data_IF_793379762091
#
_entry.id   IF_793379762091
#
_cell.length_a   1.000
_cell.length_b   1.000
_cell.length_c   1.000
_cell.angle_alpha   90.00
_cell.angle_beta   90.00
_cell.angle_gamma   90.00
#
_symmetry.space_group_name_H-M   'P 1'
#
loop_
_entity.id
_entity.type
_entity.pdbx_description
1 polymer ?
#
# COMPACT_ATOMS: atom_id res chain seq x y z
N UNK A 1 34.89 -28.45 12.13
CA UNK A 1 33.54 -28.30 12.22
C UNK A 1 32.56 -29.08 11.43
N UNK A 2 32.35 -30.07 10.70
CA UNK A 2 31.65 -30.62 9.66
C UNK A 2 30.05 -30.05 10.25
N UNK A 3 29.60 -29.62 9.45
CA UNK A 3 28.18 -29.11 9.26
C UNK A 3 27.37 -30.75 9.67
N UNK A 4 26.81 -30.71 10.40
CA UNK A 4 25.95 -31.93 10.34
C UNK A 4 24.76 -31.99 9.46
N UNK A 5 24.64 -32.83 8.45
CA UNK A 5 23.24 -32.55 7.29
C UNK A 5 22.16 -32.52 8.12
N UNK A 6 22.15 -32.89 9.57
CA UNK A 6 20.76 -32.63 10.80
C UNK A 6 20.81 -30.73 10.67
N UNK A 7 22.26 -30.24 11.04
CA UNK A 7 22.04 -29.23 11.48
C UNK A 7 21.98 -28.68 10.15
N UNK A 8 22.70 -28.30 9.12
CA UNK A 8 21.97 -28.09 7.71
C UNK A 8 20.83 -27.73 7.17
N UNK A 9 20.09 -28.51 7.40
CA UNK A 9 18.58 -28.63 6.80
C UNK A 9 17.26 -27.75 8.28
N UNK A 10 17.76 -28.08 9.83
CA UNK A 10 17.49 -26.96 10.61
C UNK A 10 18.21 -25.59 10.25
N UNK A 11 19.43 -25.60 9.69
CA UNK A 11 20.12 -23.16 9.47
C UNK A 11 19.05 -23.25 8.16
N UNK A 12 18.52 -24.51 7.01
CA UNK A 12 17.46 -23.90 5.76
C UNK A 12 16.56 -23.81 6.69
N UNK A 13 15.58 -24.67 6.84
CA UNK A 13 13.85 -24.47 7.50
C UNK A 13 14.41 -23.00 8.31
N UNK A 14 15.24 -22.51 9.26
CA UNK A 14 14.77 -20.83 9.87
C UNK A 14 15.04 -20.11 9.06
N UNK A 15 15.86 -20.12 7.64
CA UNK A 15 16.19 -19.39 6.59
C UNK A 15 14.93 -18.95 5.98
N UNK A 16 14.10 -20.02 5.67
CA UNK A 16 13.02 -19.67 4.82
C UNK A 16 11.56 -19.72 5.91
N UNK A 17 12.25 -19.87 7.34
CA UNK A 17 10.86 -19.15 8.03
C UNK A 17 11.14 -17.67 8.38
N UNK A 18 12.46 -17.09 8.15
CA UNK A 18 12.55 -15.49 8.30
C UNK A 18 12.42 -14.70 7.05
N UNK A 19 12.53 -16.16 6.15
CA UNK A 19 12.64 -15.35 4.31
C UNK A 19 10.75 -14.89 4.36
N UNK A 20 10.23 -15.83 5.23
CA UNK A 20 8.48 -15.72 4.61
C UNK A 20 7.96 -14.70 5.61
N UNK A 21 8.75 -14.40 6.83
CA UNK A 21 8.23 -13.47 7.48
C UNK A 21 8.55 -12.09 7.27
N UNK A 22 9.53 -11.85 6.55
CA UNK A 22 10.10 -10.96 5.79
C UNK A 22 9.12 -10.79 4.80
N UNK A 23 9.13 -11.23 4.20
CA UNK A 23 7.71 -11.20 2.65
C UNK A 23 6.53 -11.21 3.29
N UNK A 24 6.08 -11.23 4.34
CA UNK A 24 5.23 -10.82 5.23
C UNK A 24 4.79 -9.18 5.05
N UNK A 25 5.81 -8.74 5.99
CA UNK A 25 5.80 -7.24 6.27
C UNK A 25 6.10 -6.82 4.66
N UNK A 26 6.73 -7.29 4.02
CA UNK A 26 7.33 -6.72 2.65
C UNK A 26 5.56 -6.47 1.76
N UNK A 27 4.85 -7.27 1.93
CA UNK A 27 3.38 -7.63 1.31
C UNK A 27 2.56 -6.73 2.10
N UNK A 28 2.73 -6.40 3.50
CA UNK A 28 1.72 -5.40 3.96
C UNK A 28 2.19 -3.59 3.88
N UNK A 29 3.72 -3.74 3.89
CA UNK A 29 3.89 -2.30 3.47
C UNK A 29 3.83 -1.98 2.16
N UNK A 30 3.71 -2.77 0.96
CA UNK A 30 3.39 -2.75 -0.53
C UNK A 30 2.03 -2.16 -0.56
N UNK A 31 0.92 -3.03 0.54
CA UNK A 31 -0.51 -2.93 0.63
C UNK A 31 -0.60 -1.23 0.77
N UNK A 32 -0.17 -1.10 2.22
CA UNK A 32 -0.16 0.63 2.51
C UNK A 32 0.34 1.22 1.92
N UNK A 33 1.55 0.94 0.85
CA UNK A 33 1.90 2.38 0.10
C UNK A 33 1.17 2.59 -1.00
N UNK A 34 0.39 1.17 -1.42
CA UNK A 34 -0.86 1.43 -2.41
C UNK A 34 -1.90 2.16 -2.12
N UNK A 35 -2.70 2.51 -0.82
CA UNK A 35 -3.26 2.81 -0.43
C UNK A 35 -2.89 4.11 -0.46
N UNK A 36 -2.31 5.03 0.16
CA UNK A 36 -1.34 6.51 0.03
C UNK A 36 -1.29 7.28 -1.17
N UNK A 37 -0.76 5.92 -2.38
CA UNK A 37 -0.58 6.27 -3.92
C UNK A 37 -1.80 6.70 -4.20
N UNK A 38 -3.21 6.05 -3.95
CA UNK A 38 -4.72 5.83 -4.55
C UNK A 38 -4.97 7.44 -3.95
N UNK A 39 -4.63 7.52 -2.47
CA UNK A 39 -5.13 8.80 -2.23
C UNK A 39 -4.63 9.88 -2.79
N UNK A 40 -3.10 9.95 -2.74
CA UNK A 40 -2.78 10.91 -3.74
C UNK A 40 -3.32 11.13 -5.15
N UNK A 41 -3.44 10.41 -5.49
CA UNK A 41 -4.17 10.43 -7.29
C UNK A 41 -5.60 10.84 -7.47
N UNK A 42 -6.26 10.62 -6.35
CA UNK A 42 -7.97 10.98 -6.01
C UNK A 42 -7.53 12.91 -5.82
N UNK A 43 -6.53 12.93 -5.13
CA UNK A 43 -6.28 14.81 -4.86
C UNK A 43 -6.02 15.33 -5.73
N UNK A 44 -4.65 14.22 -6.88
CA UNK A 44 -4.37 15.10 -8.08
C UNK A 44 -5.49 15.30 -9.21
N UNK A 45 -6.82 13.82 -8.55
CA UNK A 45 -7.80 14.65 -9.76
C UNK A 45 -8.70 15.50 -9.70
N UNK A 46 -8.75 16.14 -8.55
CA UNK A 46 -9.40 17.38 -8.18
C UNK A 46 -8.63 18.93 -8.53
N UNK A 47 -7.19 18.75 -8.84
CA UNK A 47 -6.40 20.05 -9.04
C UNK A 47 -6.98 19.89 -10.77
N UNK A 48 -7.63 18.80 -11.60
CA UNK A 48 -7.55 18.44 -12.81
C UNK A 48 -9.06 18.91 -13.40
N UNK A 49 -10.04 18.53 -12.26
CA UNK A 49 -11.38 19.13 -12.11
C UNK A 49 -11.51 20.71 -12.57
N UNK A 50 -10.95 21.30 -11.57
CA UNK A 50 -10.46 22.64 -11.41
C UNK A 50 -9.89 22.98 -12.68
N UNK A 51 -8.85 22.89 -12.59
CA UNK A 51 -8.19 23.35 -14.16
C UNK A 51 -8.94 22.78 -15.58
N UNK A 52 -9.65 21.94 -15.57
CA UNK A 52 -10.72 21.50 -16.65
C UNK A 52 -11.96 22.34 -16.83
N UNK A 53 -11.91 22.91 -15.89
CA UNK A 53 -13.75 24.17 -15.65
C UNK A 53 -13.03 25.14 -16.12
N UNK A 54 -11.98 25.75 -15.81
CA UNK A 54 -11.21 27.10 -16.44
C UNK A 54 -11.02 26.96 -17.97
N UNK A 55 -10.52 25.77 -18.67
CA UNK A 55 -10.43 25.44 -19.61
C UNK A 55 -11.51 25.52 -20.24
N UNK A 56 -12.76 24.97 -19.84
CA UNK A 56 -14.15 24.85 -20.22
C UNK A 56 -14.50 26.22 -20.05
N UNK A 57 -14.84 27.40 -19.53
CA UNK A 57 -15.07 28.53 -19.18
C UNK A 57 -14.34 29.25 -20.15
N UNK A 58 -13.18 29.20 -20.55
CA UNK A 58 -12.17 30.02 -21.06
C UNK A 58 -12.68 29.72 -22.98
N UNK A 59 -12.74 28.54 -23.10
CA UNK A 59 -13.31 28.27 -24.49
C UNK A 59 -14.51 28.29 -24.98
N UNK A 60 -15.49 28.49 -24.15
CA UNK A 60 -16.90 29.10 -24.27
C UNK A 60 -16.72 30.38 -24.01
N UNK A 61 -16.23 31.22 -23.07
CA UNK A 61 -16.25 32.48 -23.78
C UNK A 61 -14.95 33.24 -24.98
N UNK A 62 -13.98 32.50 -25.41
CA UNK A 62 -13.90 32.79 -26.71
C UNK A 62 -14.36 32.46 -27.57
N UNK A 63 -15.40 31.77 -27.81
CA UNK A 63 -16.68 31.12 -28.28
C UNK A 63 -17.53 32.56 -28.99
N UNK A 64 -18.00 33.00 -27.57
CA UNK A 64 -18.66 33.98 -27.71
C UNK A 64 -18.19 35.59 -28.24
N UNK A 65 -17.23 35.99 -27.62
CA UNK A 65 -15.89 37.31 -28.25
C UNK A 65 -15.96 36.74 -29.80
N UNK A 66 -16.13 35.57 -29.85
CA UNK A 66 -15.67 35.47 -31.51
C UNK A 66 -17.06 35.68 -32.46
N UNK A 67 -18.05 35.43 -31.89
CA UNK A 67 -19.43 35.81 -32.27
C UNK A 67 -19.81 37.25 -32.07
N UNK A 68 -19.16 37.96 -31.34
CA UNK A 68 -19.68 39.02 -31.09
C UNK A 68 -19.02 40.15 -31.65
N UNK A 69 -17.33 39.62 -32.04
CA UNK A 69 -16.96 40.27 -33.02
C UNK A 69 -16.86 40.37 -34.88
N UNK A 70 -17.65 38.92 -34.54
CA UNK A 70 -18.65 38.97 -36.10
C UNK A 70 -20.19 40.08 -36.34
N UNK A 71 -20.38 40.44 -35.56
CA UNK A 71 -21.60 41.21 -35.20
C UNK A 71 -21.07 42.58 -35.51
N UNK A 72 -22.18 43.27 -35.82
CA UNK A 72 -22.21 45.49 -35.27
C UNK A 72 -22.17 45.44 -34.16
N UNK A 73 -21.28 46.84 -33.36
CA UNK A 73 -21.41 47.22 -32.46
C UNK A 73 -22.77 47.41 -31.67
N UNK A 74 -23.39 47.10 -30.47
CA UNK A 74 -24.53 46.75 -29.93
C UNK A 74 -25.48 46.10 -29.90
N UNK A 75 -25.42 45.02 -31.65
CA UNK A 75 -26.80 44.32 -31.74
C UNK A 75 -26.47 42.66 -30.79
N UNK A 76 -25.43 42.56 -30.38
CA UNK A 76 -25.93 41.02 -29.35
C UNK A 76 -24.67 41.61 -27.70
N UNK A 77 -25.65 40.72 -26.76
CA UNK A 77 -24.68 41.07 -25.98
C UNK A 77 -25.14 39.41 -25.05
N UNK A 78 -23.62 38.77 -24.79
CA UNK A 78 -23.85 37.66 -24.22
C UNK A 78 -23.32 37.46 -22.76
N UNK A 79 -22.90 38.49 -21.72
CA UNK A 79 -22.92 38.23 -20.24
C UNK A 79 -23.43 37.59 -20.00
N UNK A 80 -24.96 37.43 -19.98
CA UNK A 80 -26.09 36.72 -19.60
C UNK A 80 -25.93 35.44 -20.10
N UNK A 81 -25.42 34.77 -20.65
CA UNK A 81 -24.91 33.62 -21.57
C UNK A 81 -23.70 33.43 -20.86
N UNK A 82 -22.70 34.33 -20.57
CA UNK A 82 -21.34 34.02 -19.93
C UNK A 82 -21.58 33.72 -18.69
N UNK A 83 -22.29 34.40 -17.83
CA UNK A 83 -22.69 34.10 -16.34
C UNK A 83 -23.65 33.23 -16.20
N UNK A 84 -24.05 32.49 -17.31
CA UNK A 84 -25.19 31.05 -17.03
C UNK A 84 -23.98 29.80 -16.67
N UNK A 85 -23.15 30.11 -17.71
CA UNK A 85 -22.30 28.80 -18.05
C UNK A 85 -20.80 28.96 -16.67
N UNK A 86 -20.45 29.94 -16.43
CA UNK A 86 -19.42 30.18 -15.24
C UNK A 86 -20.19 29.27 -14.19
N UNK A 87 -21.99 29.46 -13.68
CA UNK A 87 -22.04 29.35 -12.67
C UNK A 87 -22.34 28.16 -12.74
N UNK A 88 -22.71 27.23 -14.02
CA UNK A 88 -23.08 26.38 -14.01
C UNK A 88 -21.83 25.12 -14.18
N UNK A 89 -20.87 25.26 -14.86
CA UNK A 89 -19.35 24.96 -14.41
C UNK A 89 -19.03 24.98 -13.04
N UNK A 90 -18.99 26.27 -12.16
CA UNK A 90 -18.68 25.94 -11.11
C UNK A 90 -19.38 25.15 -10.04
N UNK A 91 -20.76 25.11 -10.07
CA UNK A 91 -21.64 24.37 -9.25
C UNK A 91 -21.45 23.30 -9.68
N UNK A 92 -21.00 22.62 -10.98
CA UNK A 92 -20.58 21.52 -11.24
C UNK A 92 -19.53 20.89 -10.83
N UNK A 93 -17.90 22.05 -10.66
CA UNK A 93 -16.78 21.60 -9.98
C UNK A 93 -17.01 21.17 -9.27
N UNK A 94 -17.82 22.43 -8.21
CA UNK A 94 -17.15 22.51 -6.49
C UNK A 94 -18.29 20.96 -5.93
N UNK A 95 -19.50 20.63 -7.14
CA UNK A 95 -19.77 19.32 -6.40
C UNK A 95 -18.83 18.06 -6.25
N UNK A 96 -18.53 17.73 -7.87
CA UNK A 96 -17.23 17.48 -8.06
C UNK A 96 -15.99 16.79 -6.63
N UNK A 97 -15.28 18.38 -6.64
CA UNK A 97 -14.65 18.77 -5.74
C UNK A 97 -14.81 17.80 -4.42
N UNK A 98 -15.88 18.43 -3.85
CA UNK A 98 -16.15 18.35 -2.60
C UNK A 98 -16.87 16.67 -2.18
N UNK A 99 -17.23 16.23 -3.78
CA UNK A 99 -17.27 14.07 -4.09
C UNK A 99 -16.20 14.14 -3.68
N UNK A 100 -14.78 14.40 -4.25
CA UNK A 100 -13.51 14.25 -4.32
C UNK A 100 -12.65 14.19 -2.88
N UNK A 101 -12.74 15.20 -2.35
CA UNK A 101 -12.21 15.85 -0.93
C UNK A 101 -12.82 15.03 0.04
N UNK A 102 -14.38 14.52 0.35
CA UNK A 102 -14.73 13.72 1.05
C UNK A 102 -14.30 12.13 0.64
N UNK A 103 -14.02 12.15 -0.42
CA UNK A 103 -13.89 10.70 -0.58
C UNK A 103 -12.33 10.78 -0.38
N UNK A 104 -11.06 11.18 -0.33
CA UNK A 104 -9.82 11.71 0.00
C UNK A 104 -9.99 11.47 1.91
N UNK A 105 -10.61 12.21 2.52
CA UNK A 105 -11.01 12.18 3.66
C UNK A 105 -11.32 10.96 4.67
N UNK A 106 -11.96 9.97 3.58
CA UNK A 106 -12.66 8.50 3.99
C UNK A 106 -11.28 7.80 4.01
N UNK A 107 -10.38 7.91 2.82
CA UNK A 107 -9.41 6.77 2.77
C UNK A 107 -8.13 7.02 3.63
N UNK A 108 -7.86 8.55 4.07
CA UNK A 108 -6.99 8.86 5.00
C UNK A 108 -7.20 8.10 6.62
N UNK A 109 -8.87 7.98 7.28
CA UNK A 109 -8.91 8.06 8.06
C UNK A 109 -9.09 6.64 7.80
N UNK A 110 -9.30 5.77 6.74
CA UNK A 110 -9.58 4.76 6.47
C UNK A 110 -7.73 3.89 6.61
N UNK A 111 -6.69 4.77 6.05
CA UNK A 111 -5.52 4.48 6.06
C UNK A 111 -5.08 4.49 7.57
N UNK A 112 -4.97 5.43 8.58
CA UNK A 112 -4.67 5.22 9.71
C UNK A 112 -5.23 4.53 10.51
N UNK A 113 -6.61 4.04 10.39
CA UNK A 113 -6.89 2.62 10.58
C UNK A 113 -6.60 1.50 10.40
N UNK A 114 -5.84 1.43 9.08
CA UNK A 114 -4.80 0.17 8.44
C UNK A 114 -4.07 0.18 8.73
N UNK A 115 -3.09 0.93 9.05
CA UNK A 115 -1.60 1.28 9.63
C UNK A 115 -1.68 0.66 11.54
N UNK A 116 -2.89 1.14 12.04
CA UNK A 116 -2.89 0.66 13.55
C UNK A 116 -3.17 -1.01 13.34
N UNK A 117 -4.21 -1.53 12.31
CA UNK A 117 -4.65 -2.86 12.05
C UNK A 117 -3.19 -3.86 12.00
N UNK A 118 -2.37 -3.25 11.00
CA UNK A 118 -1.05 -3.75 10.36
C UNK A 118 0.09 -3.72 11.56
N UNK A 119 0.01 -2.59 12.04
CA UNK A 119 0.98 -2.99 13.44
C UNK A 119 0.82 -3.95 13.94
N UNK A 120 -0.43 -3.91 14.79
CA UNK A 120 -0.95 -4.70 15.21
C UNK A 120 -0.63 -6.03 14.85
N UNK A 121 -1.40 -6.47 13.87
CA UNK A 121 -0.41 -8.09 13.21
C UNK A 121 0.20 -8.30 12.93
N UNK A 122 1.18 -7.54 12.46
CA UNK A 122 2.74 -7.41 12.11
C UNK A 122 3.46 -8.49 13.12
N UNK A 123 2.89 -7.45 14.69
CA UNK A 123 3.60 -8.00 15.61
C UNK A 123 2.75 -9.26 16.38
N UNK A 124 1.93 -9.67 15.87
CA UNK A 124 1.28 -11.05 16.29
C UNK A 124 2.32 -12.36 15.14
N UNK A 125 2.35 -11.70 14.34
CA UNK A 125 3.24 -12.42 12.75
C UNK A 125 4.66 -13.04 13.31
N UNK A 126 5.02 -11.42 13.82
CA UNK A 126 6.63 -12.20 14.63
C UNK A 126 6.63 -12.61 15.57
N UNK A 127 5.51 -12.89 17.13
CA UNK A 127 5.68 -13.71 18.02
C UNK A 127 5.23 -14.80 17.29
N UNK A 128 4.35 -15.21 16.13
CA UNK A 128 4.27 -16.32 16.15
C UNK A 128 5.44 -17.09 15.14
N UNK A 129 5.87 -16.24 14.33
CA UNK A 129 7.18 -16.65 14.09
C UNK A 129 8.41 -16.71 14.60
N UNK A 130 8.33 -15.87 15.79
CA UNK A 130 9.59 -16.16 16.61
C UNK A 130 9.55 -17.48 17.54
N UNK A 131 7.92 -17.77 18.25
CA UNK A 131 7.85 -18.70 18.81
C UNK A 131 7.83 -20.27 18.37
N UNK A 132 7.48 -20.64 16.77
CA UNK A 132 7.73 -21.33 15.96
C UNK A 132 9.28 -21.65 15.57
N UNK A 133 10.29 -20.70 15.74
CA UNK A 133 11.81 -20.73 15.59
C UNK A 133 11.98 -21.24 17.00
N UNK A 134 11.62 -20.67 18.28
CA UNK A 134 11.78 -21.32 19.75
C UNK A 134 11.72 -22.62 19.49
N UNK A 135 10.25 -23.81 18.72
CA UNK A 135 10.09 -24.62 19.17
C UNK A 135 11.31 -25.74 18.17
N UNK A 136 10.95 -24.79 17.09
CA UNK A 136 12.42 -25.87 15.79
C UNK A 136 13.88 -25.54 16.91
N UNK A 137 14.24 -24.83 17.39
CA UNK A 137 15.78 -24.59 18.24
C UNK A 137 15.76 -25.82 19.34
N UNK A 138 14.49 -25.99 19.95
CA UNK A 138 14.41 -27.20 21.32
C UNK A 138 14.45 -28.31 20.53
N UNK A 139 13.82 -28.73 19.00
CA UNK A 139 13.63 -29.98 18.72
C UNK A 139 15.05 -30.02 18.18
N UNK A 140 15.83 -29.19 17.38
CA UNK A 140 17.17 -29.15 16.87
C UNK A 140 18.26 -29.90 18.00
N UNK A 141 17.87 -29.27 19.54
CA UNK A 141 18.97 -29.52 20.35
C UNK A 141 18.47 -31.37 20.95
N UNK A 142 16.69 -31.32 20.84
CA UNK A 142 17.02 -32.78 21.51
C UNK A 142 17.49 -33.66 20.15
N UNK A 143 17.38 -33.16 19.07
CA UNK A 143 17.53 -34.57 18.24
C UNK A 143 19.22 -34.74 17.93
N UNK A 144 19.89 -33.20 18.01
CA UNK A 144 21.72 -33.37 18.70
C UNK A 144 22.04 -34.11 19.78
N UNK A 145 21.19 -33.95 20.86
CA UNK A 145 21.36 -35.04 21.72
C UNK A 145 21.30 -36.52 21.83
N UNK A 146 20.30 -36.39 21.28
CA UNK A 146 20.09 -38.00 20.61
C UNK A 146 20.99 -38.65 20.09
N UNK A 147 21.87 -37.87 18.72
CA UNK A 147 22.24 -38.20 17.79
C UNK A 147 24.06 -38.51 18.67
N UNK A 148 24.08 -37.83 19.38
CA UNK A 148 25.31 -37.46 20.05
C UNK A 148 25.51 -38.68 20.90
N UNK A 149 24.60 -39.09 21.79
CA UNK A 149 24.24 -40.52 22.58
C UNK A 149 24.52 -41.94 21.88
N UNK A 150 23.69 -41.82 20.47
CA UNK A 150 23.92 -43.17 19.66
C UNK A 150 25.38 -43.10 19.29
N UNK A 151 25.78 -42.14 18.97
CA UNK A 151 27.23 -41.59 18.76
C UNK A 151 28.30 -42.46 19.66
N UNK A 152 28.27 -42.03 21.04
CA UNK A 152 28.82 -42.40 22.04
C UNK A 152 28.90 -43.96 22.44
N UNK A 153 27.53 -43.87 22.32
CA UNK A 153 27.37 -46.21 22.43
C UNK A 153 27.69 -46.59 21.72
N UNK A 154 27.74 -46.66 20.33
CA UNK A 154 28.36 -46.76 18.82
C UNK A 154 29.88 -47.09 19.26
N UNK A 155 30.21 -45.93 19.80
CA UNK A 155 31.79 -46.21 20.05
C UNK A 155 32.26 -47.36 21.58
N UNK A 156 31.68 -47.04 22.40
CA UNK A 156 31.82 -47.90 23.29
C UNK A 156 31.59 -49.17 22.93
N UNK A 157 30.11 -49.42 22.06
CA UNK A 157 30.30 -50.79 21.39
C UNK A 157 31.63 -51.20 20.86
N UNK A 158 32.21 -50.49 19.63
CA UNK A 158 33.16 -50.74 19.02
C UNK A 158 35.06 -51.16 19.59
N UNK A 159 34.54 -50.03 21.24
CA UNK A 159 36.05 -50.21 21.44
C UNK A 159 36.04 -51.21 22.35
N UNK A 160 34.87 -51.78 22.43
CA UNK A 160 34.97 -53.12 23.62
C UNK A 160 34.79 -54.71 23.26
N UNK A 161 35.24 -54.82 21.67
CA UNK A 161 34.78 -55.80 20.51
C UNK A 161 36.46 -56.11 20.32
#
# INVERSE_FOLDING_TARGET
MTQNPITAFFDAQRTAVKQSQTLTHDALEAQQASIGAFADALEGSSDLVESNAELTKGAVHAYFDALEGSLPEDSADFDELRDLVDDGVDSTTEAQTESLEAAVEALEESEEAYDEFIANYSEVVDTSFDAALEAHEQVEENVSAVAENVEQTADEFDASA
#
